data_IF_550256709807
#
_entry.id   IF_550256709807
#
_cell.length_a   1.000
_cell.length_b   1.000
_cell.length_c   1.000
_cell.angle_alpha   90.00
_cell.angle_beta   90.00
_cell.angle_gamma   90.00
#
_symmetry.space_group_name_H-M   'P 1'
#
loop_
_entity.id
_entity.type
_entity.pdbx_description
1 polymer ?
#
# COMPACT_ATOMS: atom_id res chain seq x y z
N UNK A 1 10.13 -14.27 -13.04
CA UNK A 1 10.36 -14.35 -11.71
C UNK A 1 10.71 -12.66 -11.62
N UNK A 2 9.85 -11.72 -11.03
CA UNK A 2 10.26 -10.74 -10.31
C UNK A 2 10.50 -10.98 -9.11
N UNK A 3 11.89 -10.57 -8.22
CA UNK A 3 11.89 -10.44 -7.05
C UNK A 3 10.76 -9.96 -6.18
N UNK A 4 10.51 -9.95 -5.32
CA UNK A 4 9.28 -9.22 -4.12
C UNK A 4 9.89 -8.08 -3.67
N UNK A 5 9.29 -7.24 -3.47
CA UNK A 5 9.66 -6.30 -3.00
C UNK A 5 9.59 -6.11 -1.67
N UNK A 6 10.77 -6.03 -0.44
CA UNK A 6 10.28 -5.50 0.76
C UNK A 6 9.44 -4.62 1.20
N UNK A 7 8.50 -4.83 1.94
CA UNK A 7 7.57 -3.36 2.32
C UNK A 7 8.31 -1.84 2.55
N UNK A 8 9.73 -2.32 3.18
CA UNK A 8 10.35 -0.99 3.42
C UNK A 8 11.19 -0.78 2.10
N UNK A 9 11.47 -1.25 0.88
CA UNK A 9 11.93 -0.94 -0.27
C UNK A 9 10.54 -0.72 -1.36
N UNK A 10 9.31 -1.05 -1.03
CA UNK A 10 8.03 -0.88 -1.64
C UNK A 10 7.79 0.59 -1.45
N UNK A 11 7.81 1.15 0.45
CA UNK A 11 7.70 2.25 0.50
C UNK A 11 8.11 3.43 -0.24
N UNK A 12 9.30 3.60 -0.84
CA UNK A 12 9.85 4.06 -1.61
C UNK A 12 9.31 4.85 -2.88
N UNK A 13 8.74 3.83 -3.63
CA UNK A 13 7.78 4.44 -4.38
C UNK A 13 6.49 5.14 -4.62
N UNK A 14 5.89 4.87 -3.17
CA UNK A 14 4.54 5.86 -3.06
C UNK A 14 5.48 7.23 -2.83
N UNK A 15 6.50 7.16 -2.24
CA UNK A 15 7.32 8.43 -2.02
C UNK A 15 7.09 9.08 -3.61
N UNK A 16 7.92 8.70 -4.27
CA UNK A 16 7.93 9.31 -5.85
C UNK A 16 6.84 9.68 -6.45
N UNK A 17 5.26 9.02 -6.02
CA UNK A 17 4.66 9.15 -7.00
C UNK A 17 3.20 10.29 -5.85
N UNK A 18 3.65 10.34 -4.80
CA UNK A 18 2.66 11.22 -3.94
C UNK A 18 3.42 12.84 -3.57
N UNK A 19 4.84 12.42 -3.23
CA UNK A 19 5.99 13.60 -2.81
C UNK A 19 6.93 13.31 -4.16
N UNK A 20 6.70 14.15 -5.28
CA UNK A 20 7.32 14.30 -6.73
C UNK A 20 8.33 15.42 -6.54
N UNK A 21 8.59 16.29 -5.60
CA UNK A 21 9.33 17.15 -5.27
C UNK A 21 10.97 16.23 -4.74
N UNK A 22 10.26 15.02 -4.40
CA UNK A 22 11.70 14.11 -3.55
C UNK A 22 11.79 13.13 -3.96
N UNK A 23 12.75 12.61 -4.09
CA UNK A 23 13.29 11.02 -4.56
C UNK A 23 14.12 10.56 -3.27
N UNK A 24 13.34 9.18 -2.81
CA UNK A 24 13.93 8.93 -1.57
C UNK A 24 14.43 7.43 -1.88
N UNK A 25 15.52 6.72 -1.29
CA UNK A 25 16.33 5.59 -1.63
C UNK A 25 16.23 4.95 -0.53
N UNK A 26 16.58 3.46 -0.42
CA UNK A 26 17.05 2.71 0.60
C UNK A 26 18.40 2.04 -0.01
N UNK A 27 18.95 1.84 1.26
CA UNK A 27 20.21 0.85 0.49
C UNK A 27 21.25 0.30 1.69
N UNK A 28 21.30 -1.02 1.48
CA UNK A 28 21.83 -1.88 2.57
C UNK A 28 23.27 -1.44 2.37
N UNK A 29 24.28 -1.05 3.56
CA UNK A 29 25.42 -1.08 3.75
C UNK A 29 26.29 0.28 3.99
N UNK A 30 27.28 0.96 3.93
CA UNK A 30 28.59 1.47 4.36
C UNK A 30 27.84 2.89 4.61
N UNK A 31 28.36 3.79 4.91
CA UNK A 31 28.40 5.67 5.24
C UNK A 31 29.04 5.64 3.59
N UNK A 32 28.24 7.03 3.86
CA UNK A 32 28.63 7.75 2.66
C UNK A 32 30.29 8.27 2.61
N UNK A 33 31.13 8.03 1.58
CA UNK A 33 32.14 8.56 1.76
C UNK A 33 32.73 9.82 2.31
N UNK A 34 33.27 10.12 3.02
CA UNK A 34 33.71 11.61 3.75
C UNK A 34 33.83 13.16 3.18
N UNK A 35 33.81 12.66 1.62
CA UNK A 35 33.91 13.68 1.33
C UNK A 35 32.74 15.13 0.99
N UNK A 36 32.40 15.55 2.22
CA UNK A 36 31.58 16.65 1.85
C UNK A 36 30.81 16.60 3.29
N UNK A 37 30.34 15.72 4.09
CA UNK A 37 29.89 15.87 4.95
C UNK A 37 30.30 16.62 6.43
N UNK A 38 29.05 17.65 6.38
CA UNK A 38 28.93 18.98 6.91
C UNK A 38 28.84 18.71 8.56
N UNK A 39 27.37 17.57 8.80
CA UNK A 39 27.42 16.95 10.00
C UNK A 39 27.43 16.23 10.34
N UNK A 40 27.84 15.33 11.63
CA UNK A 40 26.83 13.93 11.95
C UNK A 40 26.25 14.22 13.20
N UNK A 41 25.00 13.81 13.08
CA UNK A 41 24.45 12.89 14.65
C UNK A 41 24.37 11.97 14.98
N UNK A 42 24.56 11.66 16.41
CA UNK A 42 24.33 10.17 16.73
C UNK A 42 23.09 10.51 18.05
N UNK A 43 22.56 9.32 17.89
CA UNK A 43 21.39 9.17 18.55
C UNK A 43 21.45 8.17 18.85
N UNK A 44 21.25 7.45 20.38
CA UNK A 44 21.39 6.11 20.85
C UNK A 44 20.13 6.06 20.49
N UNK A 45 19.00 4.74 20.11
CA UNK A 45 17.78 4.45 20.41
C UNK A 45 17.51 3.47 21.84
N UNK A 46 16.41 3.47 22.65
CA UNK A 46 16.32 2.85 23.77
C UNK A 46 16.29 1.24 23.25
N UNK A 47 16.58 0.28 24.32
CA UNK A 47 16.25 -1.05 23.59
C UNK A 47 14.81 -1.66 23.05
N UNK A 48 14.81 -1.95 22.47
CA UNK A 48 13.33 -2.78 22.12
C UNK A 48 12.77 -3.20 22.93
N UNK A 49 11.92 -2.57 24.10
CA UNK A 49 10.91 -3.41 24.82
C UNK A 49 9.93 -4.27 23.96
N UNK A 50 9.49 -5.48 24.68
CA UNK A 50 8.69 -6.53 24.27
C UNK A 50 7.61 -5.89 23.51
N UNK A 51 6.98 -4.09 24.14
CA UNK A 51 6.09 -4.03 23.99
C UNK A 51 6.26 -2.71 22.39
N UNK A 52 7.61 -2.35 21.95
CA UNK A 52 7.95 -1.94 20.81
C UNK A 52 6.99 -1.67 20.02
N UNK A 53 6.23 -0.53 19.42
CA UNK A 53 5.11 -0.52 18.88
C UNK A 53 5.59 -0.25 17.27
N UNK A 54 5.01 -1.09 16.49
CA UNK A 54 5.49 -1.82 15.02
C UNK A 54 5.32 -0.19 14.10
N UNK A 55 5.57 -0.34 13.33
CA UNK A 55 5.95 0.55 11.80
C UNK A 55 4.08 0.66 11.45
N UNK A 56 3.54 0.48 11.53
CA UNK A 56 2.27 0.44 11.24
C UNK A 56 1.52 1.73 12.03
N UNK A 57 1.91 1.74 13.72
CA UNK A 57 1.59 2.72 14.62
C UNK A 57 2.10 4.17 14.23
N UNK A 58 4.04 4.19 13.77
CA UNK A 58 4.07 5.37 12.86
C UNK A 58 3.71 5.64 11.92
N UNK A 59 3.31 4.85 11.19
CA UNK A 59 2.17 5.71 9.91
C UNK A 59 0.59 5.85 10.25
N UNK A 60 0.46 6.33 11.51
CA UNK A 60 -0.54 7.35 11.50
C UNK A 60 -0.20 8.62 11.58
N UNK A 61 1.34 9.04 11.09
CA UNK A 61 1.83 10.27 11.44
C UNK A 61 2.32 10.65 13.06
N UNK A 62 2.41 9.72 14.04
CA UNK A 62 2.39 9.68 15.21
C UNK A 62 3.24 8.70 15.91
N UNK A 63 5.21 8.71 15.39
CA UNK A 63 6.06 7.79 15.39
C UNK A 63 5.80 7.12 16.88
N UNK A 64 6.12 6.31 17.07
CA UNK A 64 6.48 5.96 18.61
C UNK A 64 7.91 6.20 19.16
N UNK A 65 8.19 6.96 20.42
CA UNK A 65 9.28 7.06 20.40
C UNK A 65 10.67 6.88 19.94
N UNK A 66 11.15 5.23 19.89
CA UNK A 66 11.73 5.34 18.83
C UNK A 66 12.11 5.95 17.47
N UNK A 67 11.09 6.04 17.00
CA UNK A 67 11.15 6.25 15.57
C UNK A 67 10.75 7.94 15.58
N UNK A 68 10.22 8.57 16.53
CA UNK A 68 10.00 10.29 17.15
C UNK A 68 11.26 10.73 16.14
N UNK A 69 12.27 10.19 16.36
CA UNK A 69 13.45 11.12 16.32
C UNK A 69 14.01 11.02 14.65
N UNK A 70 13.81 10.05 14.27
CA UNK A 70 14.25 9.82 12.36
C UNK A 70 12.61 10.38 11.76
N UNK A 71 11.61 10.82 12.23
CA UNK A 71 10.28 10.58 11.60
C UNK A 71 10.44 12.60 12.05
N UNK A 72 11.15 13.16 12.99
CA UNK A 72 11.56 14.37 12.90
C UNK A 72 12.17 15.00 11.62
N UNK A 73 13.59 14.12 11.51
CA UNK A 73 14.70 14.75 10.48
C UNK A 73 13.77 14.82 9.47
N UNK A 74 12.56 13.33 8.89
CA UNK A 74 12.58 13.11 7.42
C UNK A 74 10.93 14.40 7.56
N UNK A 75 10.41 14.97 8.51
CA UNK A 75 9.81 15.96 8.42
C UNK A 75 10.23 17.45 8.16
N UNK A 76 11.09 17.56 8.77
CA UNK A 76 11.97 18.64 8.63
C UNK A 76 12.57 18.86 7.45
N UNK A 77 13.28 17.94 6.73
CA UNK A 77 13.42 17.88 5.55
C UNK A 77 12.24 18.05 4.28
N UNK A 78 11.46 17.74 4.69
CA UNK A 78 10.54 17.47 3.42
C UNK A 78 9.63 18.66 3.78
N UNK A 79 9.45 19.30 4.68
CA UNK A 79 8.55 20.57 5.00
C UNK A 79 9.66 21.50 4.14
N UNK A 80 10.59 21.68 4.06
CA UNK A 80 12.02 23.00 4.02
C UNK A 80 11.55 22.57 2.07
N UNK A 81 11.27 21.54 1.70
CA UNK A 81 11.44 21.67 0.64
C UNK A 81 9.47 22.30 -0.05
N UNK A 82 8.65 22.41 0.44
CA UNK A 82 7.63 22.85 0.73
C UNK A 82 6.17 22.25 1.32
N UNK A 83 5.07 22.49 1.16
CA UNK A 83 4.15 22.04 1.89
C UNK A 83 3.84 19.99 2.13
N UNK A 84 3.93 19.41 3.16
CA UNK A 84 3.95 18.58 3.68
C UNK A 84 2.17 18.07 3.50
N UNK A 85 1.19 17.08 3.13
CA UNK A 85 0.37 16.87 2.98
C UNK A 85 0.64 14.95 3.73
N UNK A 86 -0.84 15.11 4.00
CA UNK A 86 -1.10 13.73 5.34
C UNK A 86 -0.65 12.50 5.12
N UNK A 87 -0.68 12.76 3.65
CA UNK A 87 0.02 10.99 2.96
C UNK A 87 1.41 10.94 2.92
N UNK A 88 1.91 12.23 2.92
CA UNK A 88 3.64 12.33 3.18
C UNK A 88 3.65 12.36 4.64
N UNK A 89 3.52 12.30 5.26
CA UNK A 89 3.39 12.51 6.87
C UNK A 89 3.37 11.09 7.33
N UNK A 90 2.65 10.34 6.79
CA UNK A 90 1.84 9.00 7.08
C UNK A 90 2.78 8.27 6.62
N UNK A 91 3.75 8.51 5.71
CA UNK A 91 4.34 7.45 4.79
C UNK A 91 5.94 7.65 5.22
N UNK A 92 6.34 9.03 5.81
CA UNK A 92 7.56 9.47 6.55
C UNK A 92 7.37 8.74 7.79
N UNK A 93 6.36 8.70 8.58
CA UNK A 93 6.16 7.46 9.96
C UNK A 93 6.47 6.53 9.85
N UNK A 94 5.84 5.48 8.64
CA UNK A 94 6.04 4.09 8.51
C UNK A 94 7.53 4.12 8.31
N UNK A 95 8.09 4.79 7.19
CA UNK A 95 9.22 4.66 6.65
C UNK A 95 10.80 5.14 8.49
N UNK A 96 10.18 5.93 9.18
CA UNK A 96 11.00 6.25 10.48
C UNK A 96 10.69 4.89 11.41
N UNK A 97 9.52 4.08 11.56
CA UNK A 97 9.34 3.25 11.96
C UNK A 97 10.10 1.75 11.70
N UNK A 98 10.16 1.34 10.38
CA UNK A 98 10.89 0.28 9.22
C UNK A 98 12.57 0.56 9.57
N UNK A 99 12.81 2.11 9.69
CA UNK A 99 13.97 2.28 9.78
C UNK A 99 14.62 1.88 10.84
N UNK A 100 13.94 2.39 12.51
CA UNK A 100 14.43 2.23 13.54
C UNK A 100 13.77 0.84 14.24
N UNK A 101 12.80 -0.09 13.46
CA UNK A 101 12.70 -1.22 14.39
C UNK A 101 13.36 -2.29 15.29
N UNK A 102 14.73 -2.53 14.94
CA UNK A 102 16.21 -3.22 14.92
C UNK A 102 16.86 -2.44 15.44
N UNK A 103 17.32 -1.42 15.18
CA UNK A 103 18.38 -0.48 15.07
C UNK A 103 18.38 -0.34 16.68
N UNK A 104 19.46 -0.14 17.08
CA UNK A 104 20.20 0.73 18.29
C UNK A 104 20.83 1.84 18.09
N UNK A 105 21.32 2.14 17.14
CA UNK A 105 21.55 3.42 16.58
C UNK A 105 21.23 4.51 15.56
N UNK A 106 20.54 5.38 15.45
CA UNK A 106 20.64 6.23 14.38
C UNK A 106 21.66 7.44 14.41
N UNK A 107 21.89 7.80 12.79
CA UNK A 107 22.72 9.11 12.63
C UNK A 107 22.46 9.70 11.08
N UNK A 108 21.88 11.02 11.65
CA UNK A 108 21.62 12.01 10.44
C UNK A 108 22.97 12.48 10.36
N UNK A 109 23.27 12.47 8.82
CA UNK A 109 23.70 13.14 8.20
C UNK A 109 23.63 14.03 6.76
N UNK A 110 24.06 15.52 6.88
CA UNK A 110 23.38 15.99 6.12
C UNK A 110 24.21 16.76 4.94
N UNK A 111 23.65 16.41 3.90
CA UNK A 111 24.99 16.77 2.82
C UNK A 111 23.97 17.98 1.69
N UNK A 112 24.40 18.96 1.54
CA UNK A 112 23.43 19.98 1.37
C UNK A 112 22.68 20.04 1.84
N UNK A 113 21.26 20.08 0.04
CA UNK A 113 19.99 19.73 0.71
C UNK A 113 19.72 18.18 0.76
N UNK A 114 20.50 17.38 0.70
CA UNK A 114 19.89 16.03 1.00
C UNK A 114 20.24 15.99 2.57
N UNK A 115 19.25 14.88 2.76
CA UNK A 115 18.96 14.39 4.26
C UNK A 115 19.25 12.80 3.85
N UNK A 116 20.92 12.02 5.07
CA UNK A 116 20.73 10.58 4.97
C UNK A 116 20.38 10.18 6.56
N UNK A 117 19.86 9.26 6.49
CA UNK A 117 19.35 8.50 7.84
C UNK A 117 19.85 7.26 7.80
N UNK A 118 20.85 6.52 8.46
CA UNK A 118 22.25 5.45 8.53
C UNK A 118 21.12 5.14 9.94
N UNK A 119 20.65 3.93 10.42
CA UNK A 119 20.21 3.29 11.19
C UNK A 119 20.82 1.75 10.85
N UNK A 120 21.36 1.08 12.34
CA UNK A 120 22.78 0.05 12.69
C UNK A 120 21.75 -0.83 14.58
N UNK A 121 21.98 -1.65 14.21
CA UNK A 121 21.76 -2.99 15.21
C UNK A 121 23.44 -3.24 15.82
N UNK A 122 24.67 -3.12 14.71
CA UNK A 122 25.69 -3.25 15.98
C UNK A 122 26.51 -4.35 14.54
N UNK A 123 25.47 -5.11 13.91
CA UNK A 123 25.92 -6.55 13.00
C UNK A 123 25.15 -5.96 10.93
N UNK A 124 23.95 -4.62 11.07
CA UNK A 124 23.35 -4.38 9.36
C UNK A 124 23.58 -2.58 9.65
N UNK A 125 24.01 -2.46 8.81
CA UNK A 125 23.44 -0.63 8.53
C UNK A 125 22.45 -1.04 7.42
N UNK A 126 21.31 0.03 7.70
CA UNK A 126 20.58 0.70 6.84
C UNK A 126 20.70 2.15 6.10
N UNK A 127 20.54 2.54 4.87
CA UNK A 127 20.66 4.00 4.98
C UNK A 127 19.17 4.27 4.13
N UNK A 128 18.83 4.99 4.72
CA UNK A 128 18.38 6.33 4.52
C UNK A 128 18.10 7.60 3.61
N UNK A 129 17.92 7.52 2.42
CA UNK A 129 18.35 8.95 1.33
C UNK A 129 17.38 10.04 1.18
N UNK A 130 17.28 11.04 1.55
CA UNK A 130 16.23 12.01 0.76
C UNK A 130 16.67 13.05 0.60
N UNK A 131 16.72 13.29 -0.99
CA UNK A 131 17.33 13.77 -1.86
C UNK A 131 16.22 15.03 -2.95
N UNK A 132 16.10 16.00 -3.11
CA UNK A 132 15.28 16.73 -3.88
C UNK A 132 15.52 16.36 -5.46
N UNK A 133 14.33 15.63 -5.94
CA UNK A 133 13.76 15.50 -7.26
C UNK A 133 14.04 16.25 -8.19
N UNK A 134 14.52 16.25 -9.38
CA UNK A 134 14.81 16.58 -10.70
C UNK A 134 13.85 16.91 -11.79
N UNK A 135 13.11 15.20 -11.73
CA UNK A 135 11.79 15.03 -13.04
C UNK A 135 11.32 13.89 -12.34
N UNK A 136 9.75 14.10 -12.36
CA UNK A 136 8.94 13.07 -12.14
C UNK A 136 9.06 11.68 -13.31
N UNK A 137 9.09 10.82 -13.02
CA UNK A 137 8.85 9.42 -13.66
C UNK A 137 7.77 9.01 -14.48
N UNK A 138 7.32 8.20 -15.28
CA UNK A 138 5.93 7.85 -15.42
C UNK A 138 6.44 6.13 -14.74
N UNK A 139 5.34 5.80 -13.87
CA UNK A 139 5.72 4.60 -13.40
C UNK A 139 4.58 3.34 -13.85
N UNK A 140 5.55 2.08 -14.61
CA UNK A 140 4.37 1.09 -15.31
C UNK A 140 3.12 0.90 -14.15
N UNK A 141 1.64 0.71 -14.18
CA UNK A 141 0.90 0.42 -13.66
C UNK A 141 1.18 -0.82 -12.80
N UNK A 142 1.40 -2.23 -13.44
CA UNK A 142 2.12 -3.30 -12.62
C UNK A 142 3.31 -3.30 -11.83
N UNK A 143 4.18 -2.61 -11.95
CA UNK A 143 5.05 -1.73 -10.55
C UNK A 143 4.71 -1.18 -9.78
N UNK A 144 3.12 -0.35 -9.83
CA UNK A 144 2.77 0.66 -8.84
C UNK A 144 1.69 -0.30 -8.16
N UNK A 145 1.17 -1.49 -8.26
CA UNK A 145 0.72 -2.35 -8.18
C UNK A 145 1.13 -3.14 -7.22
N UNK A 146 2.36 -3.77 -7.29
CA UNK A 146 3.12 -4.21 -6.62
C UNK A 146 3.78 -3.88 -5.59
N UNK A 147 3.64 -2.66 -5.60
CA UNK A 147 4.56 -1.64 -4.33
C UNK A 147 3.35 -1.59 -3.44
N UNK A 148 2.00 -1.19 -3.91
CA UNK A 148 0.98 -1.20 -3.04
C UNK A 148 0.34 -2.18 -2.56
N UNK A 149 0.18 -3.38 -3.08
CA UNK A 149 0.10 -4.84 -2.34
C UNK A 149 1.11 -4.96 -1.72
N UNK A 150 2.33 -4.84 -1.78
CA UNK A 150 3.46 -5.39 -0.91
C UNK A 150 3.01 -4.38 0.17
N UNK A 151 3.10 -3.21 0.73
CA UNK A 151 2.74 -2.44 1.73
C UNK A 151 1.71 -2.79 2.28
N UNK A 152 0.47 -3.02 1.67
CA UNK A 152 -0.70 -3.33 2.30
C UNK A 152 -0.63 -5.08 3.18
N UNK A 153 -0.21 -5.68 2.41
CA UNK A 153 -0.14 -6.70 3.28
C UNK A 153 0.81 -6.83 4.41
N UNK A 154 1.79 -5.83 4.19
CA UNK A 154 2.66 -5.37 5.80
C UNK A 154 1.87 -5.16 7.29
N UNK A 155 0.61 -4.45 6.52
CA UNK A 155 -0.52 -3.63 7.70
C UNK A 155 -1.36 -4.94 7.93
N UNK A 156 -1.95 -6.17 7.01
CA UNK A 156 -2.97 -7.02 7.22
C UNK A 156 -2.34 -8.28 7.68
N UNK A 157 -2.40 -8.72 8.27
CA UNK A 157 -2.59 -10.18 8.88
C UNK A 157 -3.58 -10.98 9.75
N UNK A 158 -3.87 -12.46 9.35
CA UNK A 158 -5.19 -12.78 9.95
C UNK A 158 -4.21 -13.75 10.96
N UNK A 159 -4.88 -13.23 12.37
CA UNK A 159 -5.10 -14.37 13.65
C UNK A 159 -3.10 -13.94 14.13
N UNK A 160 -2.54 -12.96 13.41
CA UNK A 160 -1.58 -12.48 13.83
C UNK A 160 -0.10 -13.40 12.97
N UNK A 161 -0.67 -14.24 12.25
CA UNK A 161 0.15 -15.29 11.66
C UNK A 161 0.33 -15.39 10.23
N UNK A 162 -1.41 -14.86 9.63
CA UNK A 162 -1.25 -15.23 7.72
C UNK A 162 -0.98 -13.79 7.10
N UNK A 163 0.04 -13.61 6.36
CA UNK A 163 -0.58 -12.55 5.76
C UNK A 163 -1.68 -12.15 4.45
N UNK A 164 -2.29 -10.79 4.51
CA UNK A 164 -3.20 -10.32 3.49
C UNK A 164 -2.71 -10.99 1.99
N UNK A 165 -2.85 -11.76 0.98
CA UNK A 165 -2.19 -10.72 -0.10
C UNK A 165 -2.81 -11.05 -1.62
N UNK A 166 -2.76 -9.93 -2.39
CA UNK A 166 -3.71 -9.29 -3.43
C UNK A 166 -2.50 -9.88 -4.73
N UNK A 167 -3.57 -10.59 -5.51
CA UNK A 167 -3.15 -11.02 -6.49
C UNK A 167 -3.84 -10.43 -7.24
N UNK A 168 -3.35 -9.84 -8.35
CA UNK A 168 -4.09 -9.14 -9.71
C UNK A 168 -3.37 -9.21 -10.90
N UNK A 169 -4.41 -9.50 -11.54
CA UNK A 169 -4.13 -10.53 -13.41
C UNK A 169 -4.75 -9.30 -14.21
N UNK A 170 -4.02 -8.87 -15.44
CA UNK A 170 -4.48 -8.57 -16.47
C UNK A 170 -4.71 -9.23 -17.24
N UNK A 171 -5.86 -9.09 -18.16
CA UNK A 171 -6.17 -9.33 -19.28
C UNK A 171 -6.51 -9.05 -20.62
N UNK A 172 -6.85 -9.61 -21.37
CA UNK A 172 -7.65 -8.69 -22.93
C UNK A 172 -8.93 -9.60 -23.28
N UNK A 173 -9.85 -9.11 -24.18
CA UNK A 173 -10.66 -9.84 -24.53
C UNK A 173 -11.16 -9.34 -25.89
N UNK A 174 -11.91 -9.67 -26.54
CA UNK A 174 -12.63 -9.58 -27.69
C UNK A 174 -14.56 -9.00 -27.84
N UNK A 175 -14.93 -9.53 -26.54
CA UNK A 175 -15.88 -9.16 -26.33
C UNK A 175 -15.96 -7.45 -26.94
N UNK A 176 -17.20 -7.00 -27.58
CA UNK A 176 -17.67 -5.63 -27.93
C UNK A 176 -18.26 -5.25 -26.96
N UNK A 177 -18.00 -3.87 -25.96
CA UNK A 177 -18.89 -3.64 -24.98
C UNK A 177 -19.81 -2.11 -25.42
N UNK A 178 -19.30 -1.52 -26.57
CA UNK A 178 -20.33 -0.76 -27.79
C UNK A 178 -21.65 -0.95 -27.84
N UNK A 179 -22.02 -1.65 -27.06
CA UNK A 179 -23.63 -2.41 -27.31
C UNK A 179 -24.87 -2.06 -26.77
N UNK A 180 -26.12 -2.33 -26.73
CA UNK A 180 -27.12 -1.74 -25.32
C UNK A 180 -26.79 -2.44 -24.19
N UNK A 181 -26.73 -3.81 -24.25
CA UNK A 181 -26.05 -4.49 -23.22
C UNK A 181 -25.00 -4.76 -22.75
N UNK A 182 -23.59 -3.94 -22.29
CA UNK A 182 -22.63 -4.86 -22.73
C UNK A 182 -22.44 -5.45 -21.46
N UNK A 183 -22.92 -5.52 -20.04
CA UNK A 183 -23.21 -6.88 -19.76
C UNK A 183 -23.62 -8.76 -19.76
N UNK A 184 -24.57 -8.61 -20.60
CA UNK A 184 -24.62 -9.48 -21.27
C UNK A 184 -23.99 -9.69 -22.22
N UNK A 185 -23.20 -8.90 -23.21
CA UNK A 185 -22.04 -9.27 -24.30
C UNK A 185 -21.06 -10.14 -23.44
N UNK A 186 -20.78 -9.41 -22.47
CA UNK A 186 -19.34 -9.75 -21.50
C UNK A 186 -20.08 -11.15 -21.04
N UNK A 187 -20.92 -11.48 -20.45
CA UNK A 187 -21.24 -12.92 -19.94
C UNK A 187 -21.13 -13.92 -20.98
N UNK A 188 -21.89 -13.75 -22.14
CA UNK A 188 -21.84 -14.84 -23.45
C UNK A 188 -20.29 -14.85 -24.09
N UNK A 189 -19.78 -13.48 -24.10
CA UNK A 189 -18.54 -13.82 -25.15
C UNK A 189 -17.62 -13.83 -24.07
N UNK A 190 -17.47 -13.43 -22.74
CA UNK A 190 -16.05 -13.95 -22.22
C UNK A 190 -15.88 -15.43 -22.01
N UNK A 191 -15.16 -16.26 -22.30
CA UNK A 191 -14.70 -17.92 -21.70
C UNK A 191 -14.55 -17.72 -20.44
N UNK A 192 -14.41 -17.12 -19.46
CA UNK A 192 -13.76 -16.98 -18.45
C UNK A 192 -11.92 -17.09 -18.13
N UNK A 193 -11.37 -17.11 -17.15
CA UNK A 193 -9.93 -17.69 -16.60
C UNK A 193 -9.98 -19.25 -16.50
N UNK A 194 -10.93 -19.69 -16.75
CA UNK A 194 -10.86 -21.42 -16.38
C UNK A 194 -11.20 -21.69 -14.92
N UNK A 195 -10.89 -20.23 -13.60
CA UNK A 195 -11.09 -20.87 -12.51
C UNK A 195 -12.40 -19.87 -11.87
N UNK A 196 -12.80 -18.77 -12.33
CA UNK A 196 -13.82 -17.76 -11.97
C UNK A 196 -14.62 -18.15 -13.32
N UNK A 197 -16.15 -18.10 -13.18
CA UNK A 197 -17.24 -18.27 -13.88
C UNK A 197 -17.90 -17.02 -13.11
N UNK A 198 -19.16 -16.08 -14.19
CA UNK A 198 -20.24 -15.33 -14.30
C UNK A 198 -20.89 -16.04 -14.19
N UNK A 199 -22.30 -15.26 -12.72
CA UNK A 199 -23.19 -16.53 -12.66
C UNK A 199 -23.84 -16.70 -13.43
N UNK A 200 -24.85 -17.54 -13.77
CA UNK A 200 -26.25 -17.67 -14.09
C UNK A 200 -27.42 -17.37 -14.00
N UNK A 201 -28.44 -17.95 -14.57
CA UNK A 201 -29.54 -18.33 -14.24
C UNK A 201 -30.08 -19.42 -13.83
N UNK A 202 -29.75 -19.42 -12.06
CA UNK A 202 -30.29 -20.53 -11.31
C UNK A 202 -29.11 -21.12 -10.34
N UNK A 203 -27.86 -20.18 -10.93
CA UNK A 203 -26.87 -19.95 -9.49
C UNK A 203 -27.70 -19.53 -8.16
N UNK A 204 -26.90 -19.93 -6.73
CA UNK A 204 -27.20 -19.25 -5.23
C UNK A 204 -26.05 -18.52 -5.02
N UNK A 205 -25.83 -18.44 -4.08
CA UNK A 205 -24.79 -17.70 -2.69
C UNK A 205 -23.75 -18.72 -2.62
N UNK A 206 -24.01 -19.87 -2.66
CA UNK A 206 -23.25 -20.60 -2.18
C UNK A 206 -22.00 -21.27 -3.55
N UNK A 207 -22.76 -20.64 -4.86
CA UNK A 207 -21.58 -21.61 -6.39
C UNK A 207 -20.48 -20.72 -6.25
N UNK A 208 -19.51 -20.99 -6.55
CA UNK A 208 -18.31 -20.33 -6.97
C UNK A 208 -18.09 -19.67 -8.27
N UNK A 209 -19.03 -18.92 -8.27
CA UNK A 209 -19.64 -17.60 -9.34
C UNK A 209 -19.27 -16.26 -8.77
N UNK A 210 -19.26 -15.61 -9.67
CA UNK A 210 -18.64 -14.20 -9.94
C UNK A 210 -19.87 -13.32 -10.07
N UNK A 211 -21.10 -12.53 -9.25
CA UNK A 211 -21.95 -12.10 -9.45
C UNK A 211 -21.64 -10.37 -9.98
N UNK A 212 -22.90 -10.07 -10.85
CA UNK A 212 -22.49 -8.44 -11.24
C UNK A 212 -22.69 -7.59 -10.14
N UNK A 213 -21.87 -6.38 -10.57
CA UNK A 213 -22.19 -5.39 -9.46
C UNK A 213 -22.30 -4.33 -10.87
N UNK A 214 -23.10 -3.49 -9.85
CA UNK A 214 -23.73 -2.12 -11.08
C UNK A 214 -22.57 -0.96 -10.19
N UNK A 215 -22.34 0.29 -10.99
CA UNK A 215 -21.18 0.64 -10.79
C UNK A 215 -21.61 1.79 -9.16
N UNK A 216 -22.53 1.88 -8.37
CA UNK A 216 -23.33 2.28 -7.09
C UNK A 216 -22.79 1.04 -5.83
N UNK A 217 -23.03 -0.15 -6.28
CA UNK A 217 -22.83 -1.47 -5.46
C UNK A 217 -21.15 -1.85 -5.43
N UNK A 218 -20.92 -1.72 -7.06
CA UNK A 218 -18.86 -1.45 -6.43
C UNK A 218 -18.13 -0.63 -5.84
N UNK A 219 -18.92 0.49 -5.78
CA UNK A 219 -18.29 1.89 -4.96
C UNK A 219 -19.00 1.55 -3.69
N UNK A 220 -19.76 0.96 -3.23
CA UNK A 220 -20.13 0.49 -2.21
C UNK A 220 -19.48 -0.71 -1.20
N UNK A 221 -19.05 -1.80 -2.01
CA UNK A 221 -18.15 -2.93 -2.14
C UNK A 221 -16.85 -2.19 -1.51
N UNK A 222 -16.22 -1.58 -2.21
CA UNK A 222 -14.98 -0.69 -2.35
C UNK A 222 -14.57 0.02 -1.24
N UNK A 223 -15.84 0.95 -1.07
CA UNK A 223 -15.26 1.83 0.26
C UNK A 223 -15.64 0.80 1.66
N UNK A 224 -16.59 -0.17 1.74
CA UNK A 224 -16.75 -0.96 3.14
C UNK A 224 -15.68 -1.90 3.08
N UNK A 225 -14.83 -2.43 1.73
CA UNK A 225 -13.62 -2.90 1.82
C UNK A 225 -12.84 -2.33 2.73
N UNK A 226 -12.38 -0.76 1.82
CA UNK A 226 -11.08 0.25 2.98
C UNK A 226 -11.60 0.01 4.10
N UNK A 227 -12.88 0.01 5.01
CA UNK A 227 -13.21 0.69 5.94
C UNK A 227 -12.37 -0.76 6.96
N UNK A 228 -13.03 -1.94 6.20
CA UNK A 228 -12.73 -3.23 6.81
C UNK A 228 -11.14 -3.26 7.00
N UNK A 229 -10.43 -3.33 5.73
CA UNK A 229 -8.98 -2.85 6.15
C UNK A 229 -8.12 -1.80 6.68
N UNK A 230 -8.47 -0.84 7.00
CA UNK A 230 -8.10 0.30 7.99
C UNK A 230 -8.62 -0.42 9.69
N UNK A 231 -9.84 -1.02 10.43
CA UNK A 231 -10.20 -1.84 10.95
C UNK A 231 -9.26 -2.70 11.33
N UNK A 232 -9.23 -3.85 10.11
CA UNK A 232 -8.04 -4.75 10.66
C UNK A 232 -7.03 -4.86 10.86
N UNK A 233 -6.54 -3.62 10.18
CA UNK A 233 -4.84 -3.26 10.59
C UNK A 233 -5.12 -2.38 12.02
N UNK A 234 -5.96 -1.54 12.61
CA UNK A 234 -6.01 -1.08 13.43
C UNK A 234 -5.95 -2.58 14.50
N UNK A 235 -6.74 -3.58 14.71
CA UNK A 235 -7.07 -4.13 15.57
C UNK A 235 -5.35 -5.09 15.19
N UNK A 236 -4.61 -5.68 14.81
CA UNK A 236 -3.43 -5.92 14.54
C UNK A 236 -2.19 -4.91 15.45
N UNK A 237 -2.67 -3.79 15.89
CA UNK A 237 -2.36 -3.19 16.82
C UNK A 237 -2.66 -3.05 18.42
N UNK A 238 -1.66 -4.08 18.95
CA UNK A 238 -1.92 -4.56 20.40
C UNK A 238 -2.48 -2.91 21.34
N UNK A 239 -2.33 -1.93 20.81
CA UNK A 239 -2.68 -0.54 21.32
C UNK A 239 -4.40 -0.20 21.72
N UNK A 240 -5.20 -0.88 21.59
CA UNK A 240 -6.54 -1.06 22.02
C UNK A 240 -6.75 -0.45 23.01
N UNK A 241 -6.22 -1.19 24.18
CA UNK A 241 -6.68 -0.96 25.63
C UNK A 241 -6.09 0.53 26.16
N UNK A 242 -5.32 1.57 25.21
CA UNK A 242 -4.87 2.48 25.99
C UNK A 242 -4.12 3.43 24.72
N UNK A 243 -5.05 4.19 23.72
CA UNK A 243 -4.74 5.73 23.54
C UNK A 243 -5.91 6.32 23.03
N UNK A 244 -5.70 8.13 23.29
CA UNK A 244 -6.74 9.47 22.50
C UNK A 244 -5.34 9.37 21.16
N UNK A 245 -4.44 8.78 20.54
CA UNK A 245 -3.54 8.84 19.82
C UNK A 245 -4.11 8.36 17.82
N UNK A 246 -5.96 7.85 17.69
CA UNK A 246 -6.07 7.86 17.03
C UNK A 246 -6.09 9.07 16.00
N UNK A 247 -5.69 8.42 14.53
CA UNK A 247 -6.08 9.93 13.46
C UNK A 247 -7.39 10.39 13.85
N UNK A 248 -7.76 11.50 13.77
CA UNK A 248 -8.78 12.51 14.11
C UNK A 248 -9.77 11.86 13.28
N UNK A 249 -9.26 11.98 11.69
CA UNK A 249 -10.48 11.30 10.49
C UNK A 249 -9.66 9.98 10.31
N UNK A 250 -10.75 8.81 10.26
CA UNK A 250 -10.55 7.52 9.97
C UNK A 250 -9.57 7.01 8.62
N UNK A 251 -9.61 8.43 7.65
CA UNK A 251 -10.24 8.14 6.00
C UNK A 251 -8.25 8.88 5.81
N UNK A 252 -7.85 9.39 6.75
CA UNK A 252 -6.20 9.87 6.77
C UNK A 252 -5.38 8.84 7.20
N UNK A 253 -5.05 7.57 6.48
CA UNK A 253 -4.65 6.51 7.33
C UNK A 253 -3.47 5.97 6.08
N UNK A 254 -2.72 5.63 5.97
CA UNK A 254 -1.88 5.14 5.13
C UNK A 254 -2.43 3.41 4.49
N UNK A 255 -3.10 3.07 5.25
CA UNK A 255 -3.55 1.36 4.57
C UNK A 255 -4.93 2.73 3.56
N UNK A 256 -5.69 3.09 3.81
CA UNK A 256 -6.61 4.01 3.64
C UNK A 256 -6.07 4.51 1.99
N UNK A 257 -5.48 5.50 2.17
CA UNK A 257 -4.51 5.80 0.52
C UNK A 257 -4.02 4.86 -0.13
N UNK A 258 -3.46 3.41 0.46
CA UNK A 258 -2.89 2.50 -0.08
C UNK A 258 -3.83 1.52 -0.97
N UNK A 259 -4.96 1.61 -0.35
CA UNK A 259 -6.21 1.08 -0.96
C UNK A 259 -6.87 1.32 -1.65
N UNK A 260 -7.37 2.63 -1.81
CA UNK A 260 -7.61 4.02 -2.72
C UNK A 260 -7.05 4.12 -4.09
N UNK A 261 -5.84 3.99 -4.08
CA UNK A 261 -4.52 4.47 -4.83
C UNK A 261 -4.60 2.92 -6.01
N UNK A 262 -4.17 1.94 -5.16
CA UNK A 262 -4.62 0.24 -5.82
C UNK A 262 -5.39 -0.04 -6.57
N UNK A 263 -7.01 0.86 -6.41
CA UNK A 263 -8.15 0.35 -6.65
C UNK A 263 -8.12 1.55 -7.91
N UNK A 264 -7.79 2.97 -7.71
CA UNK A 264 -8.09 3.64 -8.83
C UNK A 264 -6.70 3.15 -9.76
N UNK A 265 -6.07 2.90 -9.40
CA UNK A 265 -4.51 2.42 -10.17
C UNK A 265 -5.31 1.17 -11.24
N UNK A 266 -5.72 0.23 -11.08
CA UNK A 266 -6.34 -0.49 -11.99
C UNK A 266 -7.62 -0.71 -12.29
N UNK A 267 -8.84 0.66 -12.12
CA UNK A 267 -9.55 1.10 -12.65
C UNK A 267 -9.07 1.70 -13.45
N UNK A 268 -8.01 2.66 -13.78
CA UNK A 268 -7.63 3.42 -14.78
C UNK A 268 -7.26 2.73 -16.03
N UNK A 269 -6.12 1.21 -15.70
CA UNK A 269 -5.75 0.53 -16.14
C UNK A 269 -6.85 -0.29 -17.22
N UNK A 270 -8.08 -0.69 -16.96
CA UNK A 270 -8.71 -1.67 -17.45
C UNK A 270 -10.32 -0.70 -18.38
N UNK A 271 -10.67 0.50 -17.63
CA UNK A 271 -11.36 1.53 -18.29
C UNK A 271 -11.26 2.14 -19.43
N UNK A 272 -10.21 2.65 -19.25
CA UNK A 272 -9.30 2.90 -20.45
C UNK A 272 -9.95 4.57 -20.50
N UNK A 273 -9.91 5.03 -21.76
CA UNK A 273 -10.43 6.17 -22.48
C UNK A 273 -11.61 6.51 -22.47
N UNK A 274 -12.41 5.08 -22.50
CA UNK A 274 -13.93 4.93 -23.04
C UNK A 274 -14.80 5.17 -21.77
N UNK A 275 -14.25 5.24 -20.13
CA UNK A 275 -14.65 4.99 -19.08
C UNK A 275 -15.87 4.01 -18.82
N UNK A 276 -16.06 2.85 -19.74
CA UNK A 276 -16.97 1.98 -19.73
C UNK A 276 -16.30 0.75 -18.57
N UNK A 277 -16.89 0.09 -17.61
CA UNK A 277 -16.53 -0.60 -16.87
C UNK A 277 -17.89 -1.60 -16.10
N UNK A 278 -17.27 -2.47 -16.34
CA UNK A 278 -18.00 -3.83 -15.83
C UNK A 278 -17.54 -4.54 -14.38
N UNK A 279 -18.35 -5.42 -13.85
CA UNK A 279 -17.64 -5.69 -12.33
C UNK A 279 -18.08 -6.72 -11.75
N UNK A 280 -17.64 -7.72 -11.69
CA UNK A 280 -18.36 -8.77 -11.07
C UNK A 280 -17.52 -9.30 -10.14
N UNK A 281 -18.22 -9.53 -8.67
CA UNK A 281 -16.94 -10.14 -7.58
C UNK A 281 -17.60 -11.66 -6.62
N UNK A 282 -16.83 -11.93 -5.91
CA UNK A 282 -17.05 -13.18 -5.04
C UNK A 282 -17.09 -12.44 -3.66
N UNK A 283 -17.36 -12.76 -2.35
CA UNK A 283 -17.09 -12.46 -1.24
C UNK A 283 -16.76 -10.96 -0.91
N UNK A 284 -16.81 -10.31 -1.72
CA UNK A 284 -16.99 -8.93 -1.54
C UNK A 284 -18.03 -8.18 -0.86
N UNK A 285 -18.11 -7.26 0.36
CA UNK A 285 -16.60 -6.59 1.20
C UNK A 285 -16.05 -7.81 1.32
N UNK A 286 -14.68 -7.51 1.22
CA UNK A 286 -12.87 -8.04 2.09
C UNK A 286 -13.58 -8.55 4.05
N UNK A 287 -14.55 -8.40 4.81
CA UNK A 287 -14.49 -8.91 5.84
C UNK A 287 -14.33 -10.20 5.94
N UNK A 288 -14.95 -11.28 5.24
CA UNK A 288 -14.05 -12.44 4.80
C UNK A 288 -12.87 -13.06 5.18
N UNK A 289 -11.89 -12.47 4.05
CA UNK A 289 -11.01 -12.58 3.46
C UNK A 289 -9.84 -11.92 5.10
N UNK A 290 -10.00 -11.41 5.74
CA UNK A 290 -9.81 -10.28 6.99
C UNK A 290 -9.90 -11.10 8.24
N UNK A 291 -10.81 -12.03 8.16
CA UNK A 291 -11.06 -12.51 9.31
C UNK A 291 -10.70 -14.46 8.90
N UNK A 292 -9.64 -14.30 7.79
CA UNK A 292 -9.28 -15.83 7.10
C UNK A 292 -10.47 -16.74 7.12
N UNK A 293 -11.86 -16.62 6.78
CA UNK A 293 -13.26 -17.28 6.72
C UNK A 293 -13.45 -17.53 5.09
N UNK A 294 -12.61 -16.54 4.11
CA UNK A 294 -12.88 -17.49 2.69
C UNK A 294 -11.68 -16.31 1.70
N UNK A 295 -11.85 -16.38 0.61
CA UNK A 295 -11.23 -15.56 -0.62
C UNK A 295 -11.92 -14.66 -0.90
N UNK A 296 -11.64 -13.87 -1.52
CA UNK A 296 -11.68 -13.23 -2.39
C UNK A 296 -11.76 -12.90 -3.98
N UNK A 297 -13.07 -12.62 -4.32
CA UNK A 297 -12.30 -11.99 -6.53
C UNK A 297 -13.50 -10.83 -7.03
N UNK A 298 -12.78 -10.41 -7.14
CA UNK A 298 -12.76 -8.85 -7.91
C UNK A 298 -12.45 -8.55 -9.59
N UNK A 299 -13.68 -9.44 -10.64
CA UNK A 299 -13.49 -8.84 -11.88
C UNK A 299 -13.79 -8.06 -12.41
N UNK A 300 -12.68 -7.31 -13.20
CA UNK A 300 -13.26 -5.94 -13.93
C UNK A 300 -12.98 -5.89 -15.29
N UNK A 301 -14.19 -5.36 -15.86
CA UNK A 301 -13.89 -5.31 -17.32
C UNK A 301 -14.19 -4.20 -18.24
N UNK A 302 -12.90 -3.45 -18.90
CA UNK A 302 -13.16 -2.40 -19.79
C UNK A 302 -13.55 -3.11 -21.17
N UNK A 303 -13.21 -1.82 -21.93
CA UNK A 303 -13.34 -2.35 -23.88
C UNK A 303 -12.44 -3.10 -24.15
N UNK A 304 -11.13 -3.38 -24.28
CA UNK A 304 -10.26 -3.95 -24.35
C UNK A 304 -9.22 -5.03 -23.34
N UNK A 305 -9.43 -4.47 -21.74
CA UNK A 305 -8.74 -5.32 -20.87
C UNK A 305 -9.57 -5.91 -19.98
N UNK A 306 -9.31 -6.79 -19.13
CA UNK A 306 -9.68 -7.41 -18.01
C UNK A 306 -8.59 -7.19 -16.77
N UNK A 307 -8.96 -6.89 -15.34
CA UNK A 307 -8.53 -6.92 -14.03
C UNK A 307 -9.08 -7.85 -13.67
N UNK A 308 -8.58 -9.04 -12.91
CA UNK A 308 -9.06 -10.36 -11.76
C UNK A 308 -7.71 -9.91 -10.87
N UNK A 309 -8.75 -9.15 -9.56
CA UNK A 309 -8.32 -9.20 -8.29
C UNK A 309 -8.43 -10.42 -7.11
N UNK A 310 -7.86 -11.22 -6.80
CA UNK A 310 -7.96 -12.22 -6.08
C UNK A 310 -7.06 -11.82 -4.66
N UNK A 311 -8.04 -11.86 -3.33
CA UNK A 311 -7.92 -11.57 -2.55
C UNK A 311 -7.73 -12.80 -1.07
N UNK A 312 -6.71 -13.09 -0.78
CA UNK A 312 -6.35 -14.50 0.25
C UNK A 312 -6.32 -14.07 1.25
N UNK A 313 -6.37 -15.05 2.56
CA UNK A 313 -5.83 -14.76 3.85
C UNK A 313 -5.76 -15.84 4.46
#
# INVERSE_FOLDING_TARGET
MTTALSPFEAAVHPFGWWLPAWRLEVAGGEAPEEKGIKAVERFDLDDPDETSDSPLHASWGLPAERAEQAYTFLIETLEAGGDLDRRGRALAGFLAGQLTVDATELLRVQDGPALHLLAGDGDTTWRLSLTPASTTHDVPAGHRIGCLTALLSEFLRINNTDEVTFEVTFGTHDVDLDVADPGAAFRTGWPGDGHWLIAEEGDDEDDDVLWPLDATSLRAALTESERNLVKTARAGTTLWEFDDALPEIPGDELVSWLARDLYATIVTEVAGPSGTLLAYAKHFPLEGVLWGETDSCLLLAGPERTALIYVSG
#
